data_IF_611958010017
#
_entry.id   IF_611958010017
#
_cell.length_a   1.000
_cell.length_b   1.000
_cell.length_c   1.000
_cell.angle_alpha   90.00
_cell.angle_beta   90.00
_cell.angle_gamma   90.00
#
_symmetry.space_group_name_H-M   'P 1'
#
loop_
_entity.id
_entity.type
_entity.pdbx_description
1 polymer ?
#
# COMPACT_ATOMS: atom_id res chain seq x y z
N UNK A 1 7.58 -5.25 15.55
CA UNK A 1 8.52 -6.36 15.46
C UNK A 1 9.92 -5.66 15.53
N UNK A 2 10.90 -5.47 16.35
CA UNK A 2 12.30 -5.09 16.16
C UNK A 2 13.03 -5.92 15.53
N UNK A 3 13.67 -6.05 14.62
CA UNK A 3 14.99 -6.48 14.03
C UNK A 3 15.81 -6.06 14.35
N UNK A 4 17.12 -7.36 14.35
CA UNK A 4 18.52 -7.74 14.40
C UNK A 4 19.01 -6.72 13.15
N UNK A 5 20.11 -5.60 13.18
CA UNK A 5 20.69 -5.42 12.21
C UNK A 5 20.62 -6.39 11.00
N UNK A 6 21.21 -7.16 11.02
CA UNK A 6 21.03 -7.88 9.53
C UNK A 6 19.90 -8.62 9.20
N UNK A 7 18.71 -8.87 10.49
CA UNK A 7 18.02 -8.87 9.69
C UNK A 7 16.81 -8.01 9.21
N UNK A 8 16.92 -6.41 9.16
CA UNK A 8 16.72 -5.73 8.65
C UNK A 8 17.27 -5.30 7.44
N UNK A 9 18.92 -5.67 7.14
CA UNK A 9 19.03 -5.40 5.94
C UNK A 9 18.79 -6.49 4.81
N UNK A 10 18.62 -7.89 5.24
CA UNK A 10 18.53 -8.64 4.92
C UNK A 10 17.54 -9.24 3.81
N UNK A 11 16.78 -8.12 3.37
CA UNK A 11 15.46 -8.14 2.14
C UNK A 11 16.65 -6.90 1.34
N UNK A 12 18.23 -6.83 0.72
CA UNK A 12 18.55 -6.19 0.06
C UNK A 12 19.69 -7.12 -0.54
N UNK A 13 19.36 -8.34 0.01
CA UNK A 13 20.00 -9.45 -0.37
C UNK A 13 19.33 -10.36 -0.50
N UNK A 14 18.33 -11.19 -0.11
CA UNK A 14 17.35 -12.34 -0.35
C UNK A 14 16.58 -12.00 -1.56
N UNK A 15 15.81 -10.71 -1.88
CA UNK A 15 15.14 -10.48 -3.07
C UNK A 15 15.74 -10.05 -4.32
N UNK A 16 16.81 -9.36 -4.33
CA UNK A 16 18.01 -9.32 -5.38
C UNK A 16 18.25 -11.31 -5.95
N UNK A 17 18.44 -11.15 -4.90
CA UNK A 17 18.66 -13.15 -5.34
C UNK A 17 17.36 -14.15 -5.82
N UNK A 18 16.07 -13.94 -5.32
CA UNK A 18 14.92 -14.43 -5.58
C UNK A 18 14.29 -13.76 -6.93
N UNK A 19 14.19 -12.78 -7.21
CA UNK A 19 14.08 -11.59 -8.44
C UNK A 19 15.23 -12.54 -9.13
N UNK A 20 16.45 -12.35 -9.28
CA UNK A 20 17.51 -12.74 -10.08
C UNK A 20 17.13 -14.25 -10.92
N UNK A 21 16.56 -15.29 -9.75
CA UNK A 21 16.70 -16.72 -10.07
C UNK A 21 14.90 -16.49 -10.70
N UNK A 22 14.06 -15.75 -10.64
CA UNK A 22 12.85 -15.98 -11.13
C UNK A 22 13.12 -15.34 -12.70
N UNK A 23 13.81 -14.36 -12.58
CA UNK A 23 14.01 -13.61 -14.24
C UNK A 23 14.95 -14.55 -14.64
N UNK A 24 16.10 -15.48 -14.36
CA UNK A 24 16.61 -16.43 -15.23
C UNK A 24 15.65 -17.57 -15.26
N UNK A 25 15.03 -17.81 -14.72
CA UNK A 25 13.93 -18.65 -15.17
C UNK A 25 13.48 -18.65 -16.39
N UNK A 26 13.57 -17.51 -17.00
CA UNK A 26 13.37 -17.20 -18.74
C UNK A 26 14.28 -18.35 -19.64
N UNK A 27 15.26 -18.08 -18.98
CA UNK A 27 16.24 -19.11 -20.09
C UNK A 27 16.24 -20.45 -19.90
N UNK A 28 15.15 -21.16 -19.38
CA UNK A 28 14.78 -22.70 -18.90
C UNK A 28 14.13 -22.78 -20.42
N UNK A 29 14.53 -23.91 -21.29
CA UNK A 29 13.64 -24.30 -22.38
C UNK A 29 11.98 -24.63 -22.43
N UNK A 30 11.45 -23.80 -21.67
CA UNK A 30 10.32 -24.19 -21.26
C UNK A 30 9.36 -22.78 -21.86
N UNK A 31 9.45 -22.98 -23.59
CA UNK A 31 8.27 -21.89 -23.99
C UNK A 31 8.95 -20.32 -24.30
N UNK A 32 9.40 -20.11 -25.37
CA UNK A 32 10.22 -19.24 -25.66
C UNK A 32 8.61 -17.81 -25.32
N UNK A 33 8.55 -17.43 -24.68
CA UNK A 33 8.19 -15.86 -24.47
C UNK A 33 8.88 -14.81 -25.04
N UNK A 34 7.76 -13.85 -26.19
CA UNK A 34 8.37 -12.87 -26.61
C UNK A 34 9.06 -11.83 -25.57
N UNK A 35 10.35 -11.17 -25.65
CA UNK A 35 11.05 -10.75 -24.70
C UNK A 35 10.15 -9.45 -23.97
N UNK A 36 9.27 -8.65 -24.66
CA UNK A 36 8.51 -7.75 -24.45
C UNK A 36 7.49 -7.84 -23.88
N UNK A 37 6.40 -9.29 -24.15
CA UNK A 37 5.29 -9.63 -23.34
C UNK A 37 6.48 -10.14 -21.67
N UNK A 38 7.22 -10.67 -21.71
CA UNK A 38 7.33 -11.00 -20.36
C UNK A 38 8.18 -9.74 -19.37
N UNK A 39 8.57 -8.76 -19.80
CA UNK A 39 9.09 -7.54 -19.37
C UNK A 39 7.77 -7.09 -19.40
N UNK A 40 6.80 -6.57 -20.09
CA UNK A 40 5.47 -6.21 -19.73
C UNK A 40 4.94 -6.49 -18.60
N UNK A 41 5.11 -8.23 -18.15
CA UNK A 41 4.37 -9.15 -16.81
C UNK A 41 5.32 -8.28 -16.00
N UNK A 42 6.60 -8.31 -16.16
CA UNK A 42 7.14 -7.87 -14.88
C UNK A 42 6.50 -6.31 -14.25
N UNK A 43 6.41 -5.21 -15.05
CA UNK A 43 6.33 -4.08 -15.08
C UNK A 43 4.73 -3.76 -14.36
N UNK A 44 4.02 -5.05 -15.10
CA UNK A 44 2.57 -4.94 -14.63
C UNK A 44 2.70 -5.53 -13.48
N UNK A 45 3.35 -6.59 -12.80
CA UNK A 45 4.09 -6.70 -10.92
C UNK A 45 4.44 -5.12 -10.63
N UNK A 46 5.29 -4.63 -10.55
CA UNK A 46 5.69 -3.42 -10.05
C UNK A 46 4.53 -2.67 -9.90
N UNK A 47 3.54 -2.28 -11.50
CA UNK A 47 2.98 -1.99 -10.65
C UNK A 47 1.75 -2.11 -10.12
N UNK A 48 1.26 -2.81 -9.71
CA UNK A 48 0.33 -4.19 -9.14
C UNK A 48 0.77 -3.71 -7.50
N UNK A 49 2.03 -3.92 -7.59
CA UNK A 49 3.29 -3.60 -5.96
C UNK A 49 2.14 -2.26 -5.41
N UNK A 50 2.54 -1.11 -6.46
CA UNK A 50 2.14 0.47 -5.59
C UNK A 50 1.09 0.37 -5.11
N UNK A 51 0.32 -0.93 -6.00
CA UNK A 51 -1.47 -0.56 -5.41
C UNK A 51 -1.22 -1.30 -3.80
N UNK A 52 -0.63 -2.65 -3.85
CA UNK A 52 -0.88 -3.37 -2.75
C UNK A 52 -0.23 -2.70 -1.83
N UNK A 53 0.92 -2.03 -1.71
CA UNK A 53 1.50 -1.00 -0.88
C UNK A 53 0.65 -0.05 -0.54
N UNK A 54 0.01 0.77 -1.19
CA UNK A 54 -1.22 1.60 -0.70
C UNK A 54 -2.36 1.04 -0.02
N UNK A 55 -2.96 -0.32 -0.14
CA UNK A 55 -3.98 -1.15 0.38
C UNK A 55 -3.22 -1.67 1.68
N UNK A 56 -2.38 -2.12 1.67
CA UNK A 56 -1.60 -2.78 3.04
C UNK A 56 -1.67 -1.76 3.63
N UNK A 57 -1.29 -0.66 3.54
CA UNK A 57 -0.48 0.62 4.19
C UNK A 57 -1.79 0.74 5.02
N UNK A 58 -2.75 1.67 4.34
CA UNK A 58 -4.13 2.17 4.89
C UNK A 58 -5.25 1.02 5.52
N UNK A 59 -5.32 -0.45 5.02
CA UNK A 59 -5.61 -1.12 5.60
C UNK A 59 -5.77 -1.97 6.60
N UNK A 60 -4.64 -2.34 6.15
CA UNK A 60 -3.67 -3.55 7.00
C UNK A 60 -2.97 -3.12 8.28
N UNK A 61 -1.68 -2.18 7.67
CA UNK A 61 -0.72 -1.66 8.74
C UNK A 61 -1.63 -1.00 9.83
N UNK A 62 -2.86 0.32 9.35
CA UNK A 62 -3.71 1.10 10.00
C UNK A 62 -4.28 0.31 10.60
N UNK A 63 -5.05 -0.87 10.94
CA UNK A 63 -6.28 -1.40 11.06
C UNK A 63 -6.27 -2.88 11.57
N UNK A 64 -5.16 -3.77 11.17
CA UNK A 64 -5.05 -5.12 11.74
C UNK A 64 -4.26 -5.30 12.99
N UNK A 65 -4.81 -5.82 14.48
CA UNK A 65 -3.68 -5.81 15.18
C UNK A 65 -2.46 -6.16 14.92
N UNK A 66 -2.19 -7.22 14.49
CA UNK A 66 -0.55 -7.48 14.73
C UNK A 66 -0.12 -6.44 14.22
N UNK A 67 -0.63 -6.07 12.92
CA UNK A 67 0.50 -5.03 11.86
C UNK A 67 0.70 -3.66 12.48
N UNK A 68 -0.71 -3.30 13.05
CA UNK A 68 -0.98 -2.27 13.75
C UNK A 68 -0.22 -1.56 14.73
N UNK A 69 0.19 -2.91 15.72
CA UNK A 69 1.38 -2.62 17.05
C UNK A 69 2.46 -2.60 16.66
N UNK A 70 2.64 -2.89 15.55
CA UNK A 70 4.52 -3.06 15.18
C UNK A 70 4.21 -2.06 13.62
N UNK A 71 3.17 -1.28 13.13
CA UNK A 71 3.43 0.16 12.98
C UNK A 71 2.99 1.52 13.30
N UNK A 72 2.26 1.44 14.74
CA UNK A 72 2.12 2.39 15.51
C UNK A 72 3.56 2.70 16.26
N UNK A 73 4.65 1.28 16.74
CA UNK A 73 6.17 0.88 16.83
C UNK A 73 6.71 2.20 16.07
N UNK A 74 6.49 1.81 14.64
CA UNK A 74 7.18 2.30 14.22
C UNK A 74 7.00 4.18 13.89
N UNK A 75 5.87 4.55 14.13
CA UNK A 75 5.53 5.67 13.84
C UNK A 75 6.14 6.45 15.73
N UNK A 76 6.34 5.90 16.42
CA UNK A 76 6.70 6.37 17.63
C UNK A 76 7.88 6.81 17.28
N UNK A 77 8.55 5.83 16.82
CA UNK A 77 10.45 5.71 16.40
C UNK A 77 10.75 5.52 15.02
N UNK A 78 10.43 6.45 13.77
CA UNK A 78 10.64 5.77 12.64
C UNK A 78 12.03 6.03 12.19
N UNK A 79 13.03 6.03 13.03
CA UNK A 79 14.30 5.58 12.92
C UNK A 79 14.84 4.24 13.78
N UNK A 80 13.98 3.58 14.49
CA UNK A 80 13.87 2.13 14.66
C UNK A 80 13.82 1.18 13.64
N UNK A 81 14.59 0.33 13.52
CA UNK A 81 14.85 -1.03 12.67
C UNK A 81 13.58 -2.22 13.13
N UNK A 82 12.63 -1.32 12.81
CA UNK A 82 11.18 -2.02 12.88
C UNK A 82 10.69 -2.58 11.20
N UNK A 83 10.49 -3.65 10.86
CA UNK A 83 9.97 -4.43 9.40
C UNK A 83 9.64 -6.07 9.62
N UNK A 84 8.97 -6.12 9.03
CA UNK A 84 8.75 -7.65 8.26
C UNK A 84 10.09 -8.32 8.25
N UNK A 85 9.84 -9.14 8.96
CA UNK A 85 11.80 -10.45 8.60
C UNK A 85 11.17 -11.13 7.24
N UNK A 86 12.05 -11.05 5.90
CA UNK A 86 12.76 -11.01 5.01
C UNK A 86 12.29 -12.86 4.56
N UNK A 87 12.23 -13.99 5.57
CA UNK A 87 11.65 -15.02 5.23
C UNK A 87 9.98 -15.11 5.43
N UNK A 88 9.63 -14.30 6.01
CA UNK A 88 8.37 -13.89 6.27
C UNK A 88 7.41 -13.24 5.08
N UNK A 89 8.32 -12.33 4.63
CA UNK A 89 7.48 -11.40 3.78
C UNK A 89 8.15 -11.92 2.40
N UNK A 90 8.75 -13.31 2.15
CA UNK A 90 9.39 -13.88 1.42
C UNK A 90 8.22 -15.22 1.03
N UNK A 91 8.07 -15.93 2.51
CA UNK A 91 6.48 -16.59 2.11
C UNK A 91 5.55 -16.15 1.57
N UNK A 92 4.80 -15.12 2.64
CA UNK A 92 3.61 -14.23 1.78
C UNK A 92 4.09 -14.55 0.02
N UNK A 93 4.90 -13.76 -0.70
CA UNK A 93 5.12 -13.77 -1.78
C UNK A 93 5.03 -15.03 -2.83
N UNK A 94 5.04 -16.37 -2.19
CA UNK A 94 5.72 -17.55 -2.90
C UNK A 94 3.69 -17.72 -2.30
N UNK A 95 3.34 -17.72 -1.42
CA UNK A 95 2.34 -18.69 -1.26
C UNK A 95 1.05 -17.63 -1.52
N UNK A 96 1.31 -16.10 -2.00
CA UNK A 96 0.15 -15.40 -2.24
C UNK A 96 -0.03 -14.76 -3.78
N UNK A 97 1.29 -15.14 -3.91
CA UNK A 97 1.60 -14.74 -5.93
C UNK A 97 2.18 -15.74 -6.28
N UNK A 98 3.28 -16.12 -6.34
CA UNK A 98 3.79 -17.31 -7.05
C UNK A 98 3.18 -18.47 -7.03
N UNK A 99 2.82 -19.43 -6.40
CA UNK A 99 2.32 -20.85 -6.38
C UNK A 99 0.69 -20.60 -6.73
N UNK A 100 -0.18 -19.10 -6.89
CA UNK A 100 -1.22 -19.16 -7.05
C UNK A 100 -1.10 -18.94 -8.95
N UNK A 101 -0.76 -18.13 -9.17
CA UNK A 101 0.08 -17.47 -10.48
C UNK A 101 -0.02 -18.79 -11.40
N UNK A 102 1.37 -19.51 -10.66
CA UNK A 102 2.07 -20.64 -11.46
C UNK A 102 0.96 -21.49 -11.74
N UNK A 103 -0.28 -21.80 -10.58
CA UNK A 103 -1.45 -22.76 -11.19
C UNK A 103 -2.24 -22.19 -11.85
N UNK A 104 -2.32 -21.35 -12.12
CA UNK A 104 -3.32 -20.39 -12.36
C UNK A 104 -3.03 -20.37 -14.57
N UNK A 105 -1.75 -19.56 -14.33
CA UNK A 105 -1.98 -19.00 -15.66
C UNK A 105 -0.23 -19.22 -15.92
N UNK A 106 0.68 -20.52 -15.54
CA UNK A 106 1.73 -21.16 -16.29
C UNK A 106 2.95 -20.20 -15.14
N UNK A 107 4.34 -21.60 -15.41
CA UNK A 107 5.31 -20.70 -14.89
C UNK A 107 5.77 -19.28 -15.27
N UNK A 108 5.72 -19.25 -16.81
CA UNK A 108 6.46 -17.79 -17.35
C UNK A 108 5.43 -16.48 -16.70
N UNK A 109 4.22 -16.58 -16.90
CA UNK A 109 3.52 -15.64 -16.28
C UNK A 109 4.13 -15.65 -14.91
N UNK A 110 3.66 -16.57 -13.48
CA UNK A 110 4.05 -16.26 -12.15
C UNK A 110 4.96 -16.07 -12.43
N UNK A 111 6.31 -16.13 -12.76
CA UNK A 111 7.55 -16.05 -12.83
C UNK A 111 8.09 -14.23 -13.01
N UNK A 112 7.29 -14.01 -14.04
CA UNK A 112 7.49 -12.55 -14.47
C UNK A 112 6.62 -11.49 -13.35
N UNK A 113 5.67 -11.55 -13.04
CA UNK A 113 4.47 -11.07 -12.47
C UNK A 113 5.11 -10.85 -10.95
N UNK A 114 5.69 -12.11 -10.23
CA UNK A 114 6.18 -12.65 -9.16
C UNK A 114 7.57 -11.63 -9.22
N UNK A 115 8.70 -12.03 -9.65
CA UNK A 115 9.46 -11.38 -9.75
C UNK A 115 9.29 -9.48 -10.00
N UNK A 116 7.83 -8.89 -10.46
CA UNK A 116 7.94 -7.55 -10.87
C UNK A 116 7.28 -7.22 -8.98
N UNK A 117 6.08 -7.65 -8.80
CA UNK A 117 5.92 -7.75 -7.25
C UNK A 117 7.13 -7.87 -6.52
N UNK A 118 7.75 -8.60 -6.28
CA UNK A 118 9.13 -8.25 -5.63
C UNK A 118 9.70 -7.28 -5.63
N UNK A 119 9.74 -7.02 -7.21
CA UNK A 119 11.05 -6.00 -7.26
C UNK A 119 10.38 -4.43 -6.82
N UNK A 120 9.07 -3.97 -6.78
CA UNK A 120 8.03 -3.23 -6.27
C UNK A 120 8.48 -2.85 -4.88
N UNK A 121 8.56 -4.44 -4.22
CA UNK A 121 8.42 -4.14 -2.90
C UNK A 121 9.79 -3.63 -2.32
N UNK A 122 11.04 -4.51 -3.24
CA UNK A 122 12.19 -4.23 -2.84
C UNK A 122 12.79 -2.53 -3.20
N UNK A 123 11.97 -1.89 -3.75
CA UNK A 123 11.90 -0.29 -4.21
C UNK A 123 11.18 0.26 -2.98
N UNK A 124 10.17 -0.40 -2.63
CA UNK A 124 9.73 0.43 -1.37
C UNK A 124 10.47 0.33 0.37
N UNK A 125 10.60 -0.57 0.30
CA UNK A 125 11.88 -0.82 1.35
C UNK A 125 12.96 0.06 0.92
N UNK A 126 13.56 0.06 0.07
CA UNK A 126 14.74 1.16 -0.43
C UNK A 126 14.25 2.48 -0.17
N UNK A 127 13.01 2.84 -0.40
CA UNK A 127 12.54 4.32 -0.72
C UNK A 127 11.87 4.12 1.00
N UNK A 128 11.15 3.78 1.62
CA UNK A 128 10.88 3.99 3.16
C UNK A 128 12.03 4.39 4.39
N UNK A 129 13.48 3.21 3.43
CA UNK A 129 14.19 3.53 4.62
C UNK A 129 14.94 4.49 4.41
N UNK A 130 15.58 5.23 2.91
CA UNK A 130 15.82 6.14 2.54
C UNK A 130 15.06 7.30 3.36
N UNK A 131 13.73 7.71 3.04
CA UNK A 131 12.60 8.64 3.70
C UNK A 131 13.01 8.79 5.32
N UNK A 132 13.36 7.91 6.06
CA UNK A 132 13.76 7.59 7.11
C UNK A 132 15.08 8.12 7.57
N UNK A 133 16.25 7.81 7.13
CA UNK A 133 17.24 7.27 7.30
C UNK A 133 18.28 8.84 6.77
N UNK A 134 18.02 8.79 5.10
CA UNK A 134 18.75 10.11 4.78
C UNK A 134 18.42 11.50 5.01
N UNK A 135 19.52 12.34 4.77
CA UNK A 135 19.29 14.20 4.42
C UNK A 135 18.95 13.72 3.39
N UNK A 136 18.21 14.58 2.56
CA UNK A 136 17.83 14.58 1.11
C UNK A 136 17.67 15.96 1.16
N UNK A 137 18.27 16.89 -0.04
CA UNK A 137 18.31 18.18 -0.11
C UNK A 137 16.76 18.08 -0.96
N UNK A 138 15.95 20.01 -0.73
CA UNK A 138 15.31 19.96 -1.22
C UNK A 138 14.91 19.81 -2.99
N UNK A 139 16.03 20.06 -3.61
CA UNK A 139 16.31 19.96 -4.68
C UNK A 139 16.24 19.11 -5.61
N UNK A 140 16.52 17.64 -4.34
CA UNK A 140 16.48 16.00 -5.18
C UNK A 140 14.53 15.27 -5.46
N UNK A 141 14.68 14.99 -6.33
CA UNK A 141 13.55 14.35 -6.44
C UNK A 141 12.60 13.64 -5.55
N UNK A 142 13.58 12.36 -4.63
CA UNK A 142 12.76 12.22 -3.70
C UNK A 142 12.76 13.08 -2.42
N UNK A 143 12.84 14.02 -2.12
CA UNK A 143 12.63 15.09 -1.32
C UNK A 143 11.28 15.11 -0.94
N UNK A 144 10.09 15.18 -2.46
CA UNK A 144 8.73 15.16 -1.80
C UNK A 144 8.27 14.08 -1.09
N UNK A 145 9.23 12.95 -1.79
CA UNK A 145 8.57 11.44 -1.44
C UNK A 145 9.08 11.60 0.27
N UNK A 146 10.23 12.36 0.88
CA UNK A 146 10.29 12.23 2.08
C UNK A 146 9.55 13.15 3.08
N UNK A 147 9.41 14.22 2.36
CA UNK A 147 8.30 15.09 2.91
C UNK A 147 6.55 14.73 2.80
N UNK A 148 6.09 13.60 2.02
CA UNK A 148 4.54 13.41 2.16
C UNK A 148 4.65 12.14 2.83
N UNK A 149 5.70 11.77 2.93
CA UNK A 149 5.72 10.16 4.00
C UNK A 149 5.90 10.77 5.57
N UNK A 150 6.72 12.08 5.43
CA UNK A 150 7.27 12.98 6.94
C UNK A 150 5.80 13.57 7.45
N UNK A 151 4.69 13.91 6.25
CA UNK A 151 2.71 14.09 6.54
C UNK A 151 2.26 12.94 7.10
N UNK A 152 2.72 11.81 6.55
CA UNK A 152 2.21 10.66 7.27
C UNK A 152 1.82 10.29 8.51
N UNK A 153 3.47 10.65 9.15
CA UNK A 153 4.00 10.47 10.25
C UNK A 153 3.24 11.25 11.38
N UNK A 154 2.86 12.62 11.30
CA UNK A 154 3.03 13.55 11.99
C UNK A 154 1.80 14.76 12.14
N UNK A 155 0.79 14.69 10.24
CA UNK A 155 -0.55 14.52 10.48
C UNK A 155 -1.31 14.58 11.19
N UNK A 156 -2.10 15.04 11.93
CA UNK A 156 -3.39 15.06 12.77
C UNK A 156 -4.54 13.85 12.11
N UNK A 157 -4.41 14.26 10.97
CA UNK A 157 -5.74 13.47 9.97
C UNK A 157 -4.70 12.08 9.19
N UNK A 158 -5.13 11.43 9.30
CA UNK A 158 -4.49 10.25 8.62
C UNK A 158 -4.49 10.51 6.83
N UNK A 159 -3.57 9.87 6.14
CA UNK A 159 -3.58 10.20 4.99
C UNK A 159 -2.14 9.59 3.80
N UNK A 160 -1.93 10.49 2.60
CA UNK A 160 -0.86 9.89 2.30
C UNK A 160 -0.04 8.45 2.95
N UNK A 161 -1.25 7.51 2.04
CA UNK A 161 -0.55 6.01 2.65
C UNK A 161 0.47 5.58 1.58
N UNK A 162 0.47 6.39 0.08
CA UNK A 162 1.71 5.83 -0.35
C UNK A 162 3.18 6.45 0.03
N UNK A 163 3.63 5.41 -0.11
CA UNK A 163 5.22 5.77 0.30
C UNK A 163 6.01 5.77 -1.10
N UNK A 164 6.18 4.99 -1.95
CA UNK A 164 6.99 4.72 -3.03
C UNK A 164 5.82 6.15 -4.38
N UNK A 165 4.84 6.21 -3.79
CA UNK A 165 4.12 7.01 -5.09
C UNK A 165 2.66 7.51 -4.71
N UNK A 166 2.56 9.02 -4.90
CA UNK A 166 1.33 9.54 -4.38
C UNK A 166 -0.18 9.52 -5.16
N UNK A 167 0.52 8.58 -6.45
CA UNK A 167 -0.89 8.21 -7.31
C UNK A 167 -2.12 7.90 -6.69
N UNK A 168 -2.11 6.77 -5.93
CA UNK A 168 -2.93 6.44 -5.16
C UNK A 168 -3.91 7.43 -3.87
N UNK A 169 -3.34 7.91 -3.06
CA UNK A 169 -3.40 8.81 -2.54
C UNK A 169 -4.59 9.51 -3.06
N UNK A 170 -4.00 10.10 -4.68
CA UNK A 170 -4.53 11.26 -5.17
C UNK A 170 -6.27 10.64 -5.81
N UNK A 171 -5.83 8.98 -6.24
CA UNK A 171 -7.03 8.25 -6.69
C UNK A 171 -7.88 8.07 -5.42
N UNK A 172 -7.22 8.01 -4.58
CA UNK A 172 -8.37 7.50 -3.12
C UNK A 172 -9.00 8.76 -2.14
N UNK A 173 -8.28 9.92 -2.68
CA UNK A 173 -8.25 11.03 -1.67
C UNK A 173 -8.12 10.89 -0.43
N UNK A 174 -6.71 10.66 -0.11
CA UNK A 174 -6.16 10.65 0.61
C UNK A 174 -4.72 11.34 0.79
N UNK A 175 -4.62 12.27 -0.28
CA UNK A 175 -3.38 13.19 -0.39
C UNK A 175 -3.84 14.33 0.70
N UNK A 176 -2.79 14.26 1.82
CA UNK A 176 -3.10 15.24 2.16
C UNK A 176 -2.68 16.82 2.05
N UNK A 177 -1.52 16.82 1.16
CA UNK A 177 -1.51 18.05 0.39
C UNK A 177 -2.54 19.00 -0.50
N UNK A 178 -3.09 17.99 -1.25
CA UNK A 178 -4.30 18.79 -1.96
C UNK A 178 -5.57 18.77 -0.66
N UNK A 179 -6.01 18.18 0.35
CA UNK A 179 -6.77 18.53 0.77
C UNK A 179 -6.46 19.72 1.52
N UNK A 180 -5.31 20.11 2.11
CA UNK A 180 -4.84 21.41 2.62
C UNK A 180 -4.79 22.48 1.79
N UNK A 181 -4.62 21.96 0.41
CA UNK A 181 -4.97 23.60 -0.63
C UNK A 181 -6.19 23.68 -1.10
N UNK A 182 -7.11 22.99 -0.67
CA UNK A 182 -8.35 22.96 -0.93
C UNK A 182 -8.88 23.62 0.06
N UNK A 183 -8.66 23.36 1.27
CA UNK A 183 -9.05 24.39 2.76
C UNK A 183 -8.64 25.44 2.68
N UNK A 184 -7.33 25.94 1.89
CA UNK A 184 -7.07 27.03 1.91
C UNK A 184 -7.80 27.84 1.32
N UNK A 185 -8.32 27.79 -0.16
CA UNK A 185 -8.59 27.40 -1.31
C UNK A 185 -10.18 28.24 -0.48
N UNK A 186 -10.82 27.50 0.12
CA UNK A 186 -12.45 27.78 0.61
C UNK A 186 -12.49 28.48 1.74
N UNK A 187 -11.81 28.56 2.59
CA UNK A 187 -11.36 29.74 3.45
C UNK A 187 -11.63 31.02 2.82
N UNK A 188 -10.43 30.86 1.85
CA UNK A 188 -10.18 32.45 1.06
C UNK A 188 -11.55 32.89 0.15
N UNK A 189 -12.25 31.91 -0.13
CA UNK A 189 -13.86 32.21 -0.89
C UNK A 189 -14.42 32.55 -0.22
N UNK A 190 -14.74 32.13 0.99
CA UNK A 190 -15.74 32.17 2.22
C UNK A 190 -15.38 34.04 2.62
N UNK A 191 -14.07 34.00 2.93
CA UNK A 191 -13.55 35.92 3.41
C UNK A 191 -13.72 36.27 2.24
N UNK A 192 -13.71 36.02 1.12
CA UNK A 192 -14.59 36.90 0.09
C UNK A 192 -15.50 37.92 -0.19
N UNK A 193 -16.22 36.64 0.01
CA UNK A 193 -17.77 36.21 0.16
C UNK A 193 -18.75 37.05 0.94
N UNK A 194 -18.10 36.96 2.95
CA UNK A 194 -18.21 37.70 3.82
C UNK A 194 -18.14 39.19 3.71
N UNK A 195 -17.81 39.47 2.76
CA UNK A 195 -17.11 41.26 2.76
C UNK A 195 -16.35 41.60 4.49
N UNK A 196 -16.08 41.15 5.04
CA UNK A 196 -15.17 41.19 5.86
C UNK A 196 -14.04 41.52 6.03
N UNK A 197 -13.69 42.70 5.40
CA UNK A 197 -12.18 43.64 6.01
C UNK A 197 -12.59 43.67 7.33
N UNK A 198 -11.82 43.53 7.83
CA UNK A 198 -11.14 43.79 9.61
C UNK A 198 -12.30 43.76 10.65
N UNK A 199 -12.12 42.89 11.44
CA UNK A 199 -11.81 42.79 13.00
C UNK A 199 -13.15 42.19 13.68
N UNK A 200 -13.29 41.84 14.36
CA UNK A 200 -13.70 41.62 15.92
C UNK A 200 -13.63 39.50 15.74
N UNK A 201 -13.09 39.17 17.50
CA UNK A 201 -13.51 38.51 18.23
C UNK A 201 -13.46 37.33 17.75
N UNK A 202 -12.57 35.90 18.39
CA UNK A 202 -12.44 34.55 18.26
C UNK A 202 -13.62 34.75 19.81
N UNK A 203 -14.95 34.15 19.60
CA UNK A 203 -15.27 32.82 20.71
C UNK A 203 -15.42 31.68 20.35
N UNK A 204 -14.41 31.15 20.24
CA UNK A 204 -14.25 29.40 20.26
C UNK A 204 -14.67 28.61 21.14
N UNK A 205 -16.10 28.28 20.85
CA UNK A 205 -16.62 26.75 22.01
C UNK A 205 -16.07 25.86 20.80
N UNK A 206 -15.97 24.75 21.31
CA UNK A 206 -15.81 23.81 20.03
C UNK A 206 -16.71 22.70 20.64
N UNK A 207 -17.64 22.80 19.04
CA UNK A 207 -18.45 22.05 18.32
C UNK A 207 -18.20 20.59 18.25
N UNK A 208 -19.20 19.86 19.54
CA UNK A 208 -19.44 17.90 19.42
C UNK A 208 -19.34 17.77 17.99
N UNK A 209 -18.42 16.66 17.83
CA UNK A 209 -18.19 15.48 16.32
C UNK A 209 -20.04 15.18 16.30
N UNK A 210 -20.42 15.71 14.84
CA UNK A 210 -21.67 15.43 14.47
C UNK A 210 -21.63 13.86 13.86
N UNK A 211 -23.07 13.33 14.59
CA UNK A 211 -23.22 11.38 14.82
C UNK A 211 -23.10 11.33 12.64
N UNK A 212 -23.09 12.52 12.17
CA UNK A 212 -23.22 12.28 10.79
C UNK A 212 -21.88 12.15 10.27
N UNK A 213 -20.88 12.30 10.83
CA UNK A 213 -19.65 12.02 10.54
C UNK A 213 -19.00 10.82 10.55
N UNK A 214 -19.51 10.11 11.46
CA UNK A 214 -19.08 8.59 11.75
C UNK A 214 -20.36 7.38 10.96
N UNK A 215 -21.28 7.65 10.78
CA UNK A 215 -21.97 7.39 9.54
C UNK A 215 -21.48 7.62 8.18
N UNK A 216 -20.63 8.53 7.51
CA UNK A 216 -20.02 8.65 6.71
C UNK A 216 -18.80 8.18 6.01
N UNK A 217 -17.73 7.62 7.32
CA UNK A 217 -17.01 7.04 7.29
C UNK A 217 -17.39 5.73 7.51
N UNK A 218 -18.27 4.76 7.43
CA UNK A 218 -18.40 3.67 7.22
C UNK A 218 -18.88 3.43 6.07
N UNK A 219 -19.65 3.98 5.12
CA UNK A 219 -19.77 4.47 4.14
C UNK A 219 -18.67 4.43 2.98
N UNK A 220 -17.76 5.29 2.92
CA UNK A 220 -16.62 5.80 3.07
C UNK A 220 -15.34 4.30 3.10
N UNK A 221 -15.62 3.62 3.89
CA UNK A 221 -14.57 2.56 4.09
C UNK A 221 -15.31 1.64 3.33
N UNK A 222 -16.88 1.49 3.20
CA UNK A 222 -17.33 -0.18 2.55
C UNK A 222 -17.32 0.25 0.90
N UNK A 223 -17.19 1.44 0.75
CA UNK A 223 -16.81 2.24 -0.98
C UNK A 223 -15.50 1.51 -1.48
N UNK A 224 -14.72 2.39 -0.65
CA UNK A 224 -12.94 1.50 -0.60
C UNK A 224 -12.50 0.35 -0.44
N UNK A 225 -13.44 -0.29 -0.19
CA UNK A 225 -13.31 -2.09 0.03
C UNK A 225 -14.01 -2.53 -1.24
N UNK A 226 -15.83 -2.00 -1.73
CA UNK A 226 -15.93 -2.52 -2.84
C UNK A 226 -14.75 -1.70 -4.09
N UNK A 227 -13.89 -0.33 -3.80
CA UNK A 227 -13.38 -0.19 -5.43
C UNK A 227 -11.94 -1.05 -5.13
N UNK A 228 -11.84 -1.12 -3.81
CA UNK A 228 -10.10 -2.01 -4.10
C UNK A 228 -10.35 -3.78 -4.73
N UNK A 229 -11.88 -4.12 -4.28
CA UNK A 229 -12.34 -5.23 -4.80
C UNK A 229 -12.59 -5.43 -6.32
N UNK A 230 -13.42 -4.45 -6.63
CA UNK A 230 -13.89 -3.85 -7.87
C UNK A 230 -12.28 -3.68 -8.86
N UNK A 231 -11.31 -2.85 -8.22
CA UNK A 231 -9.95 -3.04 -9.59
C UNK A 231 -9.28 -4.44 -9.11
N UNK A 232 -8.85 -5.07 -8.15
CA UNK A 232 -8.28 -6.21 -8.16
C UNK A 232 -9.29 -7.19 -9.29
N UNK A 233 -11.13 -7.30 -8.97
CA UNK A 233 -11.68 -7.88 -10.11
C UNK A 233 -11.23 -7.45 -11.72
N UNK A 234 -10.95 -6.22 -11.92
CA UNK A 234 -10.93 -5.81 -12.93
C UNK A 234 -9.61 -6.04 -13.46
N UNK A 235 -8.05 -6.09 -12.88
CA UNK A 235 -7.07 -6.47 -13.04
C UNK A 235 -7.22 -7.98 -13.57
N UNK A 236 -8.24 -8.65 -12.68
CA UNK A 236 -8.23 -10.27 -12.92
C UNK A 236 -8.97 -10.38 -14.44
N UNK A 237 -10.12 -9.78 -14.52
CA UNK A 237 -10.54 -9.55 -15.39
C UNK A 237 -10.12 -9.34 -17.07
N UNK A 238 -9.11 -8.02 -16.85
CA UNK A 238 -8.45 -7.60 -17.44
C UNK A 238 -7.27 -8.54 -18.46
N UNK A 239 -6.46 -9.38 -17.39
CA UNK A 239 -5.67 -10.22 -17.19
C UNK A 239 -6.41 -11.44 -17.81
N UNK A 240 -7.14 -12.37 -17.51
CA UNK A 240 -7.94 -13.15 -18.48
C UNK A 240 -8.73 -12.50 -19.91
N UNK A 241 -9.00 -11.44 -19.99
CA UNK A 241 -9.83 -10.90 -21.06
C UNK A 241 -8.58 -10.94 -22.44
N UNK A 242 -7.08 -10.65 -21.82
CA UNK A 242 -5.87 -10.26 -22.63
C UNK A 242 -5.70 -11.99 -23.01
N UNK A 243 -5.84 -12.92 -22.35
CA UNK A 243 -5.12 -14.43 -22.56
C UNK A 243 -6.33 -15.38 -23.42
N UNK A 244 -7.93 -14.84 -23.30
CA UNK A 244 -8.46 -15.45 -24.15
C UNK A 244 -8.78 -14.63 -25.56
N UNK A 245 -7.83 -13.38 -25.62
CA UNK A 245 -7.78 -12.62 -26.90
C UNK A 245 -6.48 -13.20 -27.36
N UNK A 246 -5.80 -13.59 -26.74
CA UNK A 246 -4.17 -14.19 -27.45
C UNK A 246 -3.66 -15.53 -27.56
N UNK A 247 -5.59 -16.35 -27.56
CA UNK A 247 -5.33 -17.58 -28.42
C UNK A 247 -4.48 -18.56 -27.74
N UNK A 248 -4.65 -18.50 -26.41
CA UNK A 248 -3.96 -19.60 -25.56
C UNK A 248 -5.32 -20.09 -24.59
N UNK A 249 -5.46 -21.79 -24.83
CA UNK A 249 -6.53 -22.28 -24.76
C UNK A 249 -7.40 -22.09 -23.18
N UNK A 250 -8.70 -23.05 -23.44
CA UNK A 250 -9.66 -22.41 -22.44
C UNK A 250 -8.98 -22.50 -20.73
N UNK A 251 -8.74 -21.63 -20.13
CA UNK A 251 -8.40 -21.63 -18.49
C UNK A 251 -10.42 -22.42 -18.49
N UNK A 252 -10.23 -23.09 -18.01
CA UNK A 252 -11.60 -23.88 -17.08
C UNK A 252 -12.30 -22.93 -15.78
N UNK A 253 -13.44 -22.89 -15.85
CA UNK A 253 -14.58 -22.38 -14.39
C UNK A 253 -13.65 -23.05 -13.21
N UNK A 254 -13.45 -23.73 -13.08
CA UNK A 254 -12.55 -24.07 -11.86
C UNK A 254 -11.47 -23.93 -11.46
N UNK A 255 -10.78 -23.27 -12.30
CA UNK A 255 -9.72 -22.33 -11.50
C UNK A 255 -9.93 -21.26 -12.10
N UNK A 256 -10.58 -20.64 -12.62
CA UNK A 256 -11.11 -19.20 -11.98
C UNK A 256 -11.74 -18.44 -10.91
N UNK A 257 -12.69 -19.92 -10.24
CA UNK A 257 -13.24 -20.22 -9.11
C UNK A 257 -11.69 -19.99 -7.66
N UNK A 258 -11.03 -20.82 -7.88
CA UNK A 258 -10.21 -21.22 -6.77
C UNK A 258 -9.12 -20.19 -7.22
N UNK A 259 -8.93 -19.04 -8.26
CA UNK A 259 -7.87 -17.77 -8.10
C UNK A 259 -8.62 -16.76 -7.32
N UNK A 260 -9.66 -16.73 -7.92
CA UNK A 260 -10.89 -15.67 -6.91
C UNK A 260 -11.19 -16.04 -5.31
N UNK A 261 -10.74 -17.69 -4.81
CA UNK A 261 -10.71 -18.26 -3.98
C UNK A 261 -9.25 -17.34 -2.90
N UNK A 262 -8.45 -17.66 -3.84
CA UNK A 262 -6.92 -17.96 -3.34
C UNK A 262 -6.42 -16.13 -3.28
N UNK A 263 -7.06 -15.02 -4.30
CA UNK A 263 -6.66 -14.01 -4.03
C UNK A 263 -7.28 -12.98 -2.90
N UNK A 264 -8.79 -13.97 -2.85
CA UNK A 264 -9.64 -13.32 -1.14
C UNK A 264 -9.39 -14.33 -0.19
N UNK A 265 -9.21 -15.65 -0.27
CA UNK A 265 -8.90 -15.96 1.09
C UNK A 265 -7.64 -15.61 1.79
N UNK A 266 -6.47 -15.09 1.54
CA UNK A 266 -5.42 -14.42 2.15
C UNK A 266 -5.90 -13.09 3.12
N UNK A 267 -7.27 -12.51 2.26
CA UNK A 267 -7.32 -11.05 2.94
C UNK A 267 -8.48 -11.25 3.47
N UNK A 268 -9.31 -12.48 3.71
CA UNK A 268 -10.56 -13.16 4.16
C UNK A 268 -10.21 -13.83 5.65
N UNK A 269 -9.43 -14.85 5.59
CA UNK A 269 -9.02 -15.54 6.29
C UNK A 269 -8.33 -14.55 7.79
N UNK A 270 -7.30 -14.03 7.27
CA UNK A 270 -6.73 -12.54 8.38
C UNK A 270 -7.77 -11.94 9.11
N UNK A 271 -8.68 -11.34 8.18
CA UNK A 271 -10.09 -10.40 8.68
C UNK A 271 -11.53 -11.69 9.46
N UNK A 272 -11.37 -12.80 9.08
CA UNK A 272 -12.36 -12.97 9.69
C UNK A 272 -11.99 -13.96 11.05
N UNK A 273 -10.89 -14.33 11.57
CA UNK A 273 -10.43 -14.50 11.90
C UNK A 273 -10.49 -13.77 13.73
N UNK A 274 -10.44 -12.46 13.57
CA UNK A 274 -10.09 -11.75 14.27
C UNK A 274 -11.49 -10.40 14.86
N UNK A 275 -11.94 -10.67 13.93
CA UNK A 275 -13.98 -9.81 14.72
C UNK A 275 -14.16 -10.36 15.60
N UNK A 276 -13.76 -10.92 16.27
CA UNK A 276 -14.33 -10.89 17.68
C UNK A 276 -13.06 -10.32 18.93
N UNK A 277 -13.10 -9.40 18.93
CA UNK A 277 -12.78 -9.32 20.53
C UNK A 277 -11.17 -8.15 20.50
N UNK A 278 -11.19 -6.88 21.09
CA UNK A 278 -11.64 -6.42 22.33
C UNK A 278 -11.89 -4.78 21.72
N UNK A 279 -12.79 -3.96 22.31
CA UNK A 279 -12.90 -2.83 22.80
C UNK A 279 -12.05 -2.58 23.61
N UNK A 280 -10.66 -1.73 23.55
CA UNK A 280 -9.70 -1.28 24.27
C UNK A 280 -9.47 0.30 24.66
N UNK A 281 -9.78 0.51 25.67
CA UNK A 281 -9.49 2.19 26.25
C UNK A 281 -8.16 3.10 25.74
N UNK A 282 -8.27 4.33 25.38
CA UNK A 282 -6.85 4.88 25.08
C UNK A 282 -6.11 5.30 26.50
N UNK A 283 -4.74 5.22 26.58
CA UNK A 283 -4.12 6.07 27.09
C UNK A 283 -3.90 7.40 26.81
N UNK A 284 -4.40 8.40 27.68
CA UNK A 284 -3.31 9.33 27.71
C UNK A 284 -1.93 9.49 27.87
N UNK A 285 -1.19 10.50 27.20
CA UNK A 285 -0.20 11.25 27.73
C UNK A 285 0.63 11.76 26.95
N UNK A 286 0.59 13.34 26.84
CA UNK A 286 1.51 14.51 26.42
C UNK A 286 2.65 14.30 26.02
N UNK A 287 3.55 14.05 25.13
CA UNK A 287 5.37 14.00 24.50
C UNK A 287 5.39 15.38 24.12
N UNK A 288 5.94 16.66 24.40
CA UNK A 288 6.46 17.80 23.52
C UNK A 288 8.15 17.61 23.02
N UNK A 289 8.23 17.61 21.89
CA UNK A 289 9.46 17.55 21.56
C UNK A 289 10.00 18.35 20.77
N UNK A 290 10.92 19.26 20.20
CA UNK A 290 11.57 20.87 19.77
C UNK A 290 11.31 20.28 18.19
N UNK A 291 11.46 21.57 17.60
CA UNK A 291 11.10 22.27 16.37
C UNK A 291 12.64 22.20 15.88
#
# INVERSE_FOLDING_TARGET
MHLHKSGYYADFVVYPLLITGLLASRLAPAGEWHPFVFVGLCMLGVASWTLFEYLLHRYALHRVPILLDMHEAHHADPLALIGTPSWASSFLFIVGALLPLWWALGWPTASAVTAGLMLGYLGYVAIHHITHHWRLAPSSGLYRVKHRHARHHFAKTPGNFGVTTMFWDVVFGTDLDRAAADDQARNRAERASTGYGRGRGQDSRPEKPNLMYTIALGHKVALGYTIALGLTLLIVIGTILLFTNLGAGTMTARRLMILCIGCFGCVTIVCALYGRGRKRSQPSTRGRFPV
#
